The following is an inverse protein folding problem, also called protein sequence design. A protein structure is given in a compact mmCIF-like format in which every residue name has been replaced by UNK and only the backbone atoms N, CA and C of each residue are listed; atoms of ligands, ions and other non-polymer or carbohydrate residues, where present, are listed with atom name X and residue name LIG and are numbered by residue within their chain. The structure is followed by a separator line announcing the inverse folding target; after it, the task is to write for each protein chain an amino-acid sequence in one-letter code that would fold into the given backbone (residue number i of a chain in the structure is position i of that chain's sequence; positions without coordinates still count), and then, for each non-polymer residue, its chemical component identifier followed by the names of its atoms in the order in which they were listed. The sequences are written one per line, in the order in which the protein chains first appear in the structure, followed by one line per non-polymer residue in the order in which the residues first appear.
data_IF_733333878162
#
_entry.id   IF_733333878162
#
_cell.length_a   1.000
_cell.length_b   1.000
_cell.length_c   1.000
_cell.angle_alpha   90.00
_cell.angle_beta   90.00
_cell.angle_gamma   90.00
#
_symmetry.space_group_name_H-M   'P 1'
#
loop_
_entity.id
_entity.type
_entity.pdbx_description
1 polymer ?
#
# COMPACT_ATOMS: atom_id res chain seq x y z
N UNK A 1 22.53 20.41 35.69
CA UNK A 1 23.11 20.98 34.68
C UNK A 1 22.04 20.38 33.30
N UNK A 2 21.43 21.01 32.99
CA UNK A 2 20.15 20.86 32.07
C UNK A 2 20.65 20.76 30.68
N UNK A 3 20.24 19.80 30.14
CA UNK A 3 20.11 19.44 28.38
C UNK A 3 19.09 20.47 27.72
N UNK A 4 18.90 21.49 26.97
CA UNK A 4 18.86 22.18 26.43
C UNK A 4 17.78 21.49 24.85
N UNK A 5 16.86 21.21 24.96
CA UNK A 5 16.59 20.74 24.22
C UNK A 5 15.62 21.22 23.30
N UNK A 6 16.44 22.20 22.06
CA UNK A 6 15.42 23.58 21.72
C UNK A 6 15.00 22.57 19.84
N UNK A 7 13.88 22.71 19.96
CA UNK A 7 12.57 21.94 18.90
C UNK A 7 12.93 22.86 18.17
N UNK A 8 13.26 22.63 17.03
CA UNK A 8 13.18 23.41 15.81
C UNK A 8 12.20 23.33 15.27
N UNK A 9 11.94 24.38 14.75
CA UNK A 9 9.85 24.78 14.39
C UNK A 9 9.70 24.27 12.88
N UNK A 10 10.60 23.79 12.51
CA UNK A 10 10.84 23.46 10.66
C UNK A 10 11.09 21.84 10.28
N UNK A 11 10.89 21.09 10.02
CA UNK A 11 10.61 19.78 10.11
C UNK A 11 12.38 19.14 9.01
N UNK A 12 12.23 17.75 9.89
CA UNK A 12 13.74 17.82 9.51
C UNK A 12 15.33 17.60 10.07
N UNK A 13 15.77 16.52 10.79
CA UNK A 13 17.06 16.77 11.70
C UNK A 13 16.90 16.67 13.05
N UNK A 14 16.92 16.21 14.04
CA UNK A 14 17.08 16.45 15.56
C UNK A 14 18.31 16.09 15.47
N UNK A 15 18.86 17.01 16.20
CA UNK A 15 20.78 17.46 16.57
C UNK A 15 20.64 17.75 18.05
N UNK A 16 21.38 16.82 18.70
CA UNK A 16 21.77 17.04 20.21
C UNK A 16 23.16 16.55 20.38
N UNK A 17 23.58 17.58 21.52
CA UNK A 17 24.70 17.94 21.78
C UNK A 17 25.27 17.14 23.15
N UNK A 18 25.92 16.07 23.03
CA UNK A 18 26.44 15.68 24.70
C UNK A 18 27.85 15.74 24.77
N UNK A 19 28.47 15.79 25.70
CA UNK A 19 29.84 16.38 26.03
C UNK A 19 30.86 16.90 25.00
N UNK A 20 29.94 18.16 24.22
CA UNK A 20 30.87 19.51 23.30
C UNK A 20 30.76 18.53 21.98
N UNK A 21 30.37 17.24 21.24
CA UNK A 21 29.73 16.46 19.80
C UNK A 21 28.48 16.85 20.16
N UNK A 22 28.19 17.22 18.33
CA UNK A 22 26.89 17.18 18.06
C UNK A 22 26.58 15.49 16.56
N UNK A 23 25.71 15.10 17.53
CA UNK A 23 25.16 13.90 17.18
C UNK A 23 23.88 14.60 16.07
N UNK A 24 23.59 14.42 14.93
CA UNK A 24 22.95 13.77 13.85
C UNK A 24 22.09 13.00 13.99
N UNK A 25 20.67 12.55 14.46
CA UNK A 25 19.92 11.69 14.29
C UNK A 25 19.34 11.77 13.01
N UNK A 26 19.62 11.37 12.10
CA UNK A 26 19.24 10.99 10.44
C UNK A 26 18.08 9.71 10.58
N UNK A 27 16.65 9.86 11.62
CA UNK A 27 15.54 9.23 11.84
C UNK A 27 15.57 9.09 10.57
N UNK A 28 15.21 8.32 9.67
CA UNK A 28 14.98 7.64 8.48
C UNK A 28 13.22 7.38 8.87
N UNK A 29 12.78 8.48 8.17
CA UNK A 29 10.95 8.42 8.54
C UNK A 29 10.47 7.50 8.85
N UNK A 30 10.13 6.88 9.83
CA UNK A 30 9.38 5.07 10.18
C UNK A 30 8.17 5.60 10.02
N UNK A 31 7.61 4.92 8.38
CA UNK A 31 5.88 5.13 8.57
C UNK A 31 5.32 4.71 9.41
N UNK A 32 5.37 5.04 10.52
CA UNK A 32 4.61 4.00 11.14
C UNK A 32 2.93 5.43 11.94
N UNK A 33 2.77 6.01 11.11
CA UNK A 33 1.58 7.03 11.01
C UNK A 33 0.83 7.40 9.81
N UNK A 34 1.20 6.36 8.77
CA UNK A 34 -0.08 6.03 7.93
C UNK A 34 -1.05 4.82 8.29
N UNK A 35 -1.93 4.88 9.30
CA UNK A 35 -3.02 3.89 9.11
C UNK A 35 -4.00 3.73 8.48
N UNK A 36 -3.68 2.65 7.83
CA UNK A 36 -4.60 2.64 6.87
C UNK A 36 -3.74 1.30 5.67
N UNK A 37 -4.63 0.83 4.68
CA UNK A 37 -3.62 0.14 3.58
C UNK A 37 -2.58 0.48 2.27
N UNK A 38 -2.82 2.27 2.56
CA UNK A 38 -2.49 2.96 2.32
C UNK A 38 -1.09 2.86 1.73
N UNK A 39 -0.80 2.61 3.48
CA UNK A 39 0.74 2.14 3.49
C UNK A 39 1.43 0.90 2.59
N UNK A 40 0.52 -0.20 2.81
CA UNK A 40 1.00 -1.60 2.27
C UNK A 40 0.92 -1.28 0.42
N UNK A 41 0.26 -0.77 0.38
CA UNK A 41 -0.24 -0.06 -0.88
C UNK A 41 1.48 0.53 -2.06
N UNK A 42 1.99 1.60 -1.11
CA UNK A 42 2.66 2.72 -1.27
C UNK A 42 4.46 1.62 -0.81
N UNK A 43 4.34 0.63 -0.22
CA UNK A 43 5.44 0.40 0.29
C UNK A 43 5.15 -1.41 -1.17
N UNK A 44 4.45 -1.59 -1.37
CA UNK A 44 3.91 -2.38 -2.63
C UNK A 44 4.48 -1.99 -3.92
N UNK A 45 4.44 -0.62 -4.40
CA UNK A 45 4.63 0.31 -5.31
C UNK A 45 6.16 0.67 -5.41
N UNK A 46 6.56 0.86 -4.60
CA UNK A 46 8.21 0.94 -3.95
C UNK A 46 8.84 0.08 -4.15
N UNK A 47 8.39 -1.61 -4.31
CA UNK A 47 8.68 -2.79 -4.67
C UNK A 47 9.00 -3.03 -5.97
N UNK A 48 10.36 -3.00 -5.94
CA UNK A 48 11.09 -3.00 -7.36
C UNK A 48 10.65 -4.10 -8.12
N UNK A 49 9.76 -4.09 -9.96
CA UNK A 49 9.20 -5.45 -10.20
C UNK A 49 8.27 -5.54 -10.09
N UNK A 50 7.59 -4.39 -9.14
CA UNK A 50 5.45 -5.01 -8.48
C UNK A 50 5.31 -4.91 -9.90
N UNK A 51 5.42 -3.60 -10.62
CA UNK A 51 4.40 -3.22 -11.74
C UNK A 51 4.61 -4.31 -12.92
N UNK A 52 5.89 -5.02 -13.05
CA UNK A 52 6.11 -5.84 -14.10
C UNK A 52 5.43 -7.57 -13.76
N UNK A 53 5.10 -7.55 -12.46
CA UNK A 53 4.73 -8.75 -11.84
C UNK A 53 3.36 -8.63 -12.12
N UNK A 54 2.99 -7.60 -11.77
CA UNK A 54 1.32 -6.90 -11.96
C UNK A 54 0.83 -6.94 -13.45
N UNK A 55 1.59 -6.69 -14.36
CA UNK A 55 1.58 -6.42 -15.71
C UNK A 55 1.27 -8.26 -16.21
N UNK A 56 2.49 -9.43 -16.33
CA UNK A 56 2.06 -10.41 -16.19
C UNK A 56 1.21 -11.15 -15.90
N UNK A 57 0.95 -10.71 -14.33
CA UNK A 57 -0.57 -11.73 -13.96
C UNK A 57 -1.75 -11.14 -14.64
N UNK A 58 -2.14 -10.08 -15.47
CA UNK A 58 -2.78 -9.09 -16.27
C UNK A 58 -3.06 -9.63 -17.62
N UNK A 59 -1.70 -9.74 -18.26
CA UNK A 59 -1.61 -10.28 -19.20
C UNK A 59 -2.13 -12.17 -19.22
N UNK A 60 -1.35 -12.73 -18.16
CA UNK A 60 -2.07 -14.33 -18.46
C UNK A 60 -3.54 -14.33 -17.57
N UNK A 61 -3.91 -13.32 -17.11
CA UNK A 61 -5.14 -13.34 -17.03
C UNK A 61 -6.13 -13.32 -17.89
N UNK A 62 -5.58 -11.84 -19.43
CA UNK A 62 -6.49 -11.78 -20.68
C UNK A 62 -6.52 -13.49 -21.85
N UNK A 63 -5.58 -13.86 -21.28
CA UNK A 63 -4.49 -15.20 -22.34
C UNK A 63 -5.82 -16.29 -22.27
N UNK A 64 -5.67 -16.75 -20.79
CA UNK A 64 -6.99 -17.14 -19.81
C UNK A 64 -8.35 -17.14 -20.60
N UNK A 65 -8.64 -15.99 -20.82
CA UNK A 65 -9.65 -14.94 -21.42
C UNK A 65 -10.19 -15.34 -22.66
N UNK A 66 -9.21 -15.50 -23.50
CA UNK A 66 -9.31 -15.72 -24.94
C UNK A 66 -9.17 -16.83 -25.37
N UNK A 67 -8.83 -17.99 -24.26
CA UNK A 67 -8.78 -18.97 -24.57
C UNK A 67 -10.19 -19.73 -23.96
N UNK A 68 -11.05 -18.78 -23.24
CA UNK A 68 -12.38 -19.56 -22.62
C UNK A 68 -13.00 -19.88 -23.61
N UNK A 69 -14.14 -21.08 -23.16
CA UNK A 69 -15.35 -21.19 -24.10
C UNK A 69 -16.48 -20.79 -23.42
N UNK A 70 -17.92 -20.12 -24.94
CA UNK A 70 -19.19 -19.89 -23.76
C UNK A 70 -19.42 -20.27 -22.95
N UNK A 71 -19.40 -21.17 -22.35
CA UNK A 71 -20.08 -22.18 -21.56
C UNK A 71 -19.32 -21.76 -19.91
N UNK A 72 -17.97 -21.78 -19.92
CA UNK A 72 -17.28 -21.09 -19.28
C UNK A 72 -17.13 -20.05 -18.71
N UNK A 73 -16.95 -19.29 -19.99
CA UNK A 73 -17.00 -17.45 -19.80
C UNK A 73 -18.81 -17.00 -19.33
N UNK A 74 -19.72 -18.01 -19.63
CA UNK A 74 -21.06 -17.58 -18.86
C UNK A 74 -21.11 -18.28 -17.24
N UNK A 75 -20.61 -19.10 -16.96
CA UNK A 75 -20.40 -19.60 -15.69
C UNK A 75 -19.69 -18.51 -14.77
N UNK A 76 -18.65 -18.00 -15.60
CA UNK A 76 -17.96 -16.87 -15.39
C UNK A 76 -18.30 -15.74 -14.93
N UNK A 77 -18.99 -15.32 -15.45
CA UNK A 77 -19.80 -13.84 -15.36
C UNK A 77 -21.08 -13.82 -14.33
N UNK A 78 -21.74 -15.12 -14.73
CA UNK A 78 -22.46 -15.42 -13.44
C UNK A 78 -22.27 -15.34 -11.98
N UNK A 79 -20.82 -16.08 -11.56
CA UNK A 79 -20.49 -15.67 -10.73
C UNK A 79 -19.79 -14.05 -10.17
N UNK A 80 -19.57 -13.61 -11.34
CA UNK A 80 -19.06 -12.33 -10.84
C UNK A 80 -20.50 -11.58 -10.51
N UNK A 81 -21.53 -12.07 -11.03
CA UNK A 81 -23.18 -11.31 -11.22
C UNK A 81 -23.76 -11.75 -9.47
N UNK A 82 -23.56 -12.90 -9.20
CA UNK A 82 -24.09 -13.00 -7.67
C UNK A 82 -23.09 -12.43 -6.67
N UNK A 83 -22.38 -12.03 -6.75
CA UNK A 83 -21.03 -11.50 -6.00
C UNK A 83 -22.11 -10.45 -5.87
N UNK A 84 -22.13 -9.50 -7.22
CA UNK A 84 -21.43 -8.35 -7.00
C UNK A 84 -23.40 -7.81 -6.45
N UNK A 85 -24.18 -8.56 -6.88
CA UNK A 85 -25.51 -8.91 -5.95
C UNK A 85 -25.81 -9.21 -4.78
N UNK A 86 -24.92 -9.92 -4.03
CA UNK A 86 -24.38 -10.13 -2.57
C UNK A 86 -24.01 -8.68 -2.06
N UNK A 87 -22.58 -8.21 -2.12
CA UNK A 87 -22.40 -7.07 -1.80
C UNK A 87 -23.45 -5.87 -2.02
N UNK A 88 -24.08 -5.91 -2.80
CA UNK A 88 -24.80 -4.58 -3.12
C UNK A 88 -26.34 -5.07 -2.04
N UNK A 89 -26.30 -6.11 -1.66
CA UNK A 89 -27.48 -6.59 -0.47
C UNK A 89 -27.52 -6.42 1.15
N UNK A 90 -25.99 -6.28 0.97
CA UNK A 90 -25.06 -6.07 2.36
C UNK A 90 -24.81 -5.39 2.59
N UNK A 91 -24.68 -4.09 1.48
CA UNK A 91 -24.72 -2.67 1.66
C UNK A 91 -25.63 -1.98 2.05
N UNK A 92 -26.82 -2.87 1.86
CA UNK A 92 -28.44 -2.00 2.01
C UNK A 92 -29.12 -3.14 3.46
N UNK A 93 -28.42 -3.65 4.03
CA UNK A 93 -28.56 -3.66 5.46
C UNK A 93 -27.83 -3.47 6.54
N UNK A 94 -26.90 -2.35 6.14
CA UNK A 94 -26.26 -1.07 6.92
C UNK A 94 -27.18 0.33 7.17
#
# INVERSE_FOLDING_TARGET
MGAQIVPSTKRGVYCFRIHGQIYHMTSHPHPAEAGGNDALFEIARATPGHTARLSDMAQRGQERRAEETEEQRNRRLAVKGQRSQHIRAEETEE
#
